data_IF_855130759681
#
_entry.id   IF_855130759681
#
_cell.length_a   1.000
_cell.length_b   1.000
_cell.length_c   1.000
_cell.angle_alpha   90.00
_cell.angle_beta   90.00
_cell.angle_gamma   90.00
#
_symmetry.space_group_name_H-M   'P 1'
#
loop_
_entity.id
_entity.type
_entity.pdbx_description
1 polymer ?
#
# COMPACT_ATOMS: atom_id res chain seq x y z
N UNK A 1 39.99 -23.78 37.01
CA UNK A 1 38.20 -23.83 37.47
C UNK A 1 38.00 -22.21 37.52
N UNK A 2 38.36 -21.12 38.45
CA UNK A 2 37.63 -20.18 38.30
C UNK A 2 37.50 -19.31 36.48
N UNK A 3 38.31 -20.02 35.75
CA UNK A 3 37.78 -18.83 34.53
C UNK A 3 36.94 -19.62 33.47
N UNK A 4 36.83 -20.80 33.79
CA UNK A 4 35.87 -21.74 33.56
C UNK A 4 34.15 -21.13 33.93
N UNK A 5 34.07 -20.96 35.37
CA UNK A 5 33.26 -20.24 36.33
C UNK A 5 32.81 -19.01 35.78
N UNK A 6 33.88 -17.83 35.83
CA UNK A 6 33.56 -16.39 35.14
C UNK A 6 32.61 -16.54 33.58
N UNK A 7 33.28 -17.75 32.56
CA UNK A 7 33.02 -18.21 31.31
C UNK A 7 31.57 -18.71 31.32
N UNK A 8 31.27 -19.75 32.23
CA UNK A 8 29.72 -20.13 32.51
C UNK A 8 28.36 -18.89 32.68
N UNK A 9 29.05 -18.68 33.38
CA UNK A 9 28.35 -16.94 34.06
C UNK A 9 28.19 -15.87 33.02
N UNK A 10 29.14 -15.68 32.11
CA UNK A 10 28.98 -14.87 31.47
C UNK A 10 28.25 -15.24 29.75
N UNK A 11 28.42 -16.62 29.96
CA UNK A 11 27.29 -17.00 29.31
C UNK A 11 26.07 -17.01 29.20
N UNK A 12 26.08 -17.33 30.73
CA UNK A 12 24.93 -17.38 31.08
C UNK A 12 23.97 -16.11 30.84
N UNK A 13 24.68 -15.29 31.76
CA UNK A 13 23.76 -13.26 31.25
C UNK A 13 23.94 -13.05 29.97
N UNK A 14 24.14 -13.49 29.23
CA UNK A 14 24.77 -12.64 27.54
C UNK A 14 23.08 -14.13 26.86
N UNK A 15 23.15 -15.29 27.25
CA UNK A 15 21.54 -15.94 26.85
C UNK A 15 20.56 -15.54 27.43
N UNK A 16 20.74 -14.82 28.95
CA UNK A 16 19.50 -14.23 29.21
C UNK A 16 19.43 -12.67 28.71
N UNK A 17 19.61 -11.68 28.05
CA UNK A 17 19.60 -10.72 27.60
C UNK A 17 19.16 -11.00 25.89
N UNK A 18 19.54 -12.20 25.40
CA UNK A 18 18.96 -12.56 24.30
C UNK A 18 17.31 -12.24 24.24
N UNK A 19 16.71 -12.28 24.87
CA UNK A 19 15.23 -12.50 25.20
C UNK A 19 14.07 -11.55 25.07
N UNK A 20 14.69 -10.65 24.70
CA UNK A 20 13.52 -9.22 24.82
C UNK A 20 14.19 -8.08 23.79
N UNK A 21 13.51 -8.67 22.53
CA UNK A 21 13.39 -7.13 22.02
C UNK A 21 13.24 -8.38 20.66
N UNK A 22 11.49 -8.71 20.59
CA UNK A 22 10.84 -8.23 19.39
C UNK A 22 10.11 -7.79 19.45
N UNK A 23 10.04 -6.60 18.89
CA UNK A 23 8.98 -5.37 18.40
C UNK A 23 8.72 -5.83 17.05
N UNK A 24 8.28 -7.18 16.89
CA UNK A 24 7.51 -6.58 15.60
C UNK A 24 6.24 -6.04 15.94
N UNK A 25 6.31 -4.47 16.04
CA UNK A 25 5.19 -4.12 15.73
C UNK A 25 4.45 -4.71 14.63
N UNK A 26 3.19 -4.87 14.96
CA UNK A 26 2.22 -5.42 14.02
C UNK A 26 1.88 -4.45 13.30
N UNK A 27 2.60 -3.77 12.42
CA UNK A 27 2.05 -3.39 11.08
C UNK A 27 1.25 -4.06 10.25
N UNK A 28 0.06 -3.71 10.03
CA UNK A 28 -0.52 -4.78 8.81
C UNK A 28 0.16 -5.07 7.59
N UNK A 29 0.58 -6.56 8.07
CA UNK A 29 1.32 -7.28 7.14
C UNK A 29 -0.05 -7.49 5.89
N UNK A 30 0.03 -6.65 4.92
CA UNK A 30 -0.48 -7.33 3.45
C UNK A 30 0.47 -7.66 2.89
N UNK A 31 -0.50 -9.16 2.32
CA UNK A 31 0.52 -9.82 1.03
C UNK A 31 0.51 -8.42 -0.28
N UNK A 32 2.25 -8.92 -0.35
CA UNK A 32 2.23 -7.72 -1.38
C UNK A 32 1.99 -8.13 -2.63
N UNK A 33 0.76 -7.71 -3.46
CA UNK A 33 0.94 -8.68 -4.87
C UNK A 33 1.11 -7.31 -5.80
N UNK A 34 1.50 -8.22 -7.41
CA UNK A 34 2.14 -7.42 -8.18
C UNK A 34 0.93 -7.14 -8.71
N UNK A 35 1.23 -5.72 -9.31
CA UNK A 35 0.08 -4.96 -10.40
C UNK A 35 0.51 -5.13 -12.10
N UNK A 36 -0.47 -5.55 -12.59
CA UNK A 36 -0.34 -5.55 -13.83
C UNK A 36 -0.48 -5.02 -14.67
N UNK A 37 -1.51 -3.74 -14.33
CA UNK A 37 -2.16 -2.33 -14.92
C UNK A 37 -0.64 -1.82 -14.96
N UNK A 38 -0.40 -0.61 -16.07
CA UNK A 38 0.30 0.35 -16.59
C UNK A 38 0.36 1.55 -15.27
N UNK A 39 1.34 2.03 -14.93
CA UNK A 39 1.33 3.46 -13.85
C UNK A 39 0.30 2.79 -12.50
N UNK A 40 0.68 1.82 -12.20
CA UNK A 40 -0.05 1.32 -11.36
C UNK A 40 0.92 0.76 -10.09
N UNK A 41 0.55 1.06 -8.88
CA UNK A 41 1.39 0.41 -7.49
C UNK A 41 0.72 0.08 -6.58
N UNK A 42 1.23 -1.08 -5.78
CA UNK A 42 0.67 -1.83 -4.91
C UNK A 42 0.80 -1.41 -3.88
N UNK A 43 -0.74 -1.04 -2.72
CA UNK A 43 -0.35 -0.34 -1.53
C UNK A 43 -1.15 -1.02 -0.77
N UNK A 44 -0.41 -0.85 0.28
CA UNK A 44 -0.89 -2.02 1.62
C UNK A 44 -2.00 -1.01 1.97
N UNK A 45 -2.07 0.26 2.12
CA UNK A 45 -3.10 1.13 2.76
C UNK A 45 -3.64 1.81 1.73
N UNK A 46 -4.17 1.75 0.85
CA UNK A 46 -4.95 2.82 -0.44
C UNK A 46 -6.22 3.33 0.22
N UNK A 47 -6.55 4.54 -0.12
CA UNK A 47 -8.06 5.08 -0.45
C UNK A 47 -9.20 3.86 -0.56
N UNK A 48 -10.08 3.78 -0.15
CA UNK A 48 -11.27 3.01 -0.56
C UNK A 48 -11.76 3.10 -1.70
N UNK A 49 -11.29 4.26 -2.44
CA UNK A 49 -11.95 4.25 -3.69
C UNK A 49 -10.66 4.89 -4.65
N UNK A 50 -11.11 5.14 -5.86
CA UNK A 50 -9.80 5.17 -6.49
C UNK A 50 -10.18 6.54 -7.81
N UNK A 51 -9.59 7.60 -7.57
CA UNK A 51 -9.78 8.68 -8.54
C UNK A 51 -10.01 7.91 -10.50
N UNK A 52 -11.03 8.77 -10.68
CA UNK A 52 -11.17 8.70 -12.22
C UNK A 52 -11.63 10.11 -12.58
N UNK A 53 -11.48 10.12 -14.07
CA UNK A 53 -11.91 11.56 -14.84
C UNK A 53 -13.50 11.92 -14.40
N UNK A 54 -14.15 10.93 -14.31
CA UNK A 54 -15.02 11.27 -13.64
C UNK A 54 -15.81 10.96 -11.93
N UNK A 55 -15.30 12.43 -11.18
CA UNK A 55 -15.45 12.13 -10.02
C UNK A 55 -16.82 11.71 -9.46
N UNK A 56 -16.84 10.87 -8.55
CA UNK A 56 -18.35 10.17 -8.09
C UNK A 56 -17.69 10.24 -6.41
N UNK A 57 -19.34 10.57 -5.81
CA UNK A 57 -19.09 10.41 -4.14
C UNK A 57 -18.90 9.10 -3.59
N UNK A 58 -17.98 8.58 -3.28
CA UNK A 58 -18.05 7.33 -2.32
C UNK A 58 -17.95 7.47 -1.36
N UNK A 59 -18.56 6.92 0.15
CA UNK A 59 -18.88 6.61 1.23
C UNK A 59 -17.65 5.17 1.30
N UNK A 60 -16.65 5.88 1.72
CA UNK A 60 -15.50 4.52 2.84
C UNK A 60 -16.21 3.94 4.20
N UNK A 61 -16.13 3.45 4.33
CA UNK A 61 -16.49 2.49 5.55
C UNK A 61 -15.40 1.74 6.32
N UNK A 62 -14.27 1.43 5.15
CA UNK A 62 -13.00 1.04 5.50
C UNK A 62 -12.31 2.14 5.50
N UNK A 63 -10.92 2.47 6.54
CA UNK A 63 -10.03 3.46 6.81
C UNK A 63 -9.37 3.16 5.73
N UNK A 64 -8.62 2.38 5.23
CA UNK A 64 -7.56 1.62 3.54
C UNK A 64 -7.89 0.42 3.10
N UNK A 65 -7.50 0.06 2.28
CA UNK A 65 -7.75 -1.32 1.59
C UNK A 65 -6.71 -1.71 0.86
N UNK A 66 -6.05 -2.26 1.17
CA UNK A 66 -4.81 -3.06 0.41
C UNK A 66 -5.47 -3.53 -1.57
N UNK A 67 -4.15 -2.91 -2.12
CA UNK A 67 -4.75 -3.00 -3.95
C UNK A 67 -3.82 -2.50 -4.68
N UNK A 68 -4.40 -2.73 -6.10
CA UNK A 68 -3.25 -1.67 -6.62
C UNK A 68 -4.11 -0.57 -7.33
N UNK A 69 -3.35 0.77 -7.35
CA UNK A 69 -3.71 2.27 -7.46
C UNK A 69 -3.08 2.90 -8.02
N UNK A 70 -3.65 4.01 -9.06
CA UNK A 70 -2.57 4.89 -9.93
C UNK A 70 -1.67 4.93 -9.05
N UNK A 71 -0.35 4.72 -9.93
CA UNK A 71 0.80 5.82 -9.44
C UNK A 71 0.47 7.15 -9.49
N UNK A 72 1.27 8.10 -8.54
CA UNK A 72 1.39 9.78 -8.23
C UNK A 72 1.25 10.49 -9.77
N UNK A 73 0.43 10.84 -9.65
CA UNK A 73 0.60 11.44 -11.53
C UNK A 73 -0.43 10.79 -12.60
N UNK A 74 -0.93 9.77 -11.92
CA UNK A 74 -1.97 8.97 -13.00
C UNK A 74 -3.26 8.72 -12.52
N UNK A 75 -4.37 8.65 -13.49
CA UNK A 75 -5.77 8.32 -13.06
C UNK A 75 -6.28 7.37 -13.78
N UNK A 76 -7.57 6.78 -13.30
CA UNK A 76 -8.27 6.08 -14.15
C UNK A 76 -8.68 6.73 -15.72
N UNK A 77 -9.69 6.49 -16.31
CA UNK A 77 -10.48 7.34 -17.02
C UNK A 77 -11.95 6.97 -16.45
N UNK A 78 -11.84 5.95 -16.07
CA UNK A 78 -13.25 5.10 -15.57
C UNK A 78 -12.67 3.41 -14.44
N UNK A 79 -13.44 3.16 -13.88
CA UNK A 79 -13.15 2.05 -13.16
C UNK A 79 -12.67 1.05 -13.87
N UNK A 80 -11.66 0.48 -13.47
CA UNK A 80 -11.28 -1.04 -14.32
C UNK A 80 -10.76 -0.75 -15.62
N UNK A 81 -9.94 0.49 -15.73
CA UNK A 81 -9.46 0.91 -17.03
C UNK A 81 -7.84 1.00 -16.32
N UNK A 82 -7.01 1.11 -16.99
CA UNK A 82 -5.55 1.43 -17.45
C UNK A 82 -5.12 3.26 -16.83
N UNK A 83 -4.33 3.66 -15.87
CA UNK A 83 -3.73 4.03 -15.70
C UNK A 83 -3.34 5.33 -16.10
N UNK A 84 -3.78 6.32 -16.90
CA UNK A 84 -3.29 7.28 -17.32
C UNK A 84 -2.85 8.64 -16.66
N UNK A 85 -1.64 9.70 -17.68
CA UNK A 85 -1.45 10.72 -16.82
C UNK A 85 -2.75 11.70 -16.60
N UNK A 86 -3.03 12.22 -15.73
CA UNK A 86 -4.03 13.16 -14.98
C UNK A 86 -4.42 14.21 -16.48
N UNK A 87 -3.59 14.95 -17.02
CA UNK A 87 -3.77 15.30 -17.74
C UNK A 87 -4.46 15.46 -19.24
N UNK A 88 -4.59 13.89 -19.68
CA UNK A 88 -5.50 13.58 -20.21
C UNK A 88 -7.20 13.34 -20.28
N UNK A 89 -7.25 13.74 -18.81
CA UNK A 89 -9.07 13.33 -18.84
C UNK A 89 -9.49 15.29 -19.46
N UNK A 90 -8.86 15.94 -19.22
CA UNK A 90 -9.85 16.91 -20.20
C UNK A 90 -9.78 16.36 -21.89
N UNK A 91 -9.31 15.61 -22.01
CA UNK A 91 -9.72 15.44 -23.98
C UNK A 91 -10.64 14.37 -23.75
N UNK A 92 -10.58 13.34 -22.59
CA UNK A 92 -11.89 12.29 -22.55
C UNK A 92 -13.22 13.32 -21.79
N UNK A 93 -13.00 13.82 -21.24
CA UNK A 93 -14.09 14.79 -20.63
C UNK A 93 -14.77 15.90 -21.89
N UNK A 94 -13.57 16.22 -22.90
CA UNK A 94 -14.26 17.19 -24.10
C UNK A 94 -15.16 16.01 -25.02
N UNK A 95 -14.27 15.08 -25.14
CA UNK A 95 -15.24 14.05 -25.85
C UNK A 95 -16.39 13.09 -25.56
N UNK A 96 -16.62 13.44 -24.28
CA UNK A 96 -17.59 12.85 -23.25
C UNK A 96 -19.02 13.56 -23.29
N UNK A 97 -18.72 14.76 -23.86
CA UNK A 97 -20.59 15.41 -23.63
C UNK A 97 -21.19 15.32 -24.60
N UNK A 98 -21.33 14.41 -25.07
CA UNK A 98 -22.64 13.85 -25.95
C UNK A 98 -23.47 12.84 -25.28
N UNK A 99 -23.66 12.94 -23.36
CA UNK A 99 -24.36 11.78 -23.00
C UNK A 99 -25.66 12.30 -22.81
N UNK A 100 -26.75 12.39 -23.41
CA UNK A 100 -28.06 13.60 -22.97
C UNK A 100 -29.05 13.24 -23.94
N UNK A 101 -29.68 11.87 -24.69
CA UNK A 101 -30.58 11.37 -24.69
C UNK A 101 -31.42 10.93 -23.77
#
# INVERSE_FOLDING_TARGET
>A
MKIILFALLGLLLVATVVRAVDDTDGEAECETAECTGANEEFKCCGKCFQRTCYPKTVNCTAECTPGCFCAKGYIRIREGTSCVPEGKCYKVLATGFKSGK
#
